data_IF_885563164043
#
_entry.id   IF_885563164043
#
_cell.length_a   1.000
_cell.length_b   1.000
_cell.length_c   1.000
_cell.angle_alpha   90.00
_cell.angle_beta   90.00
_cell.angle_gamma   90.00
#
_symmetry.space_group_name_H-M   'P 1'
#
loop_
_entity.id
_entity.type
_entity.pdbx_description
1 polymer ?
#
# COMPACT_ATOMS: atom_id res chain seq x y z
N UNK A 1 -5.03 21.69 -26.28
CA UNK A 1 -4.42 21.82 -25.55
C UNK A 1 -4.63 20.23 -25.06
N UNK A 2 -5.79 19.26 -25.33
CA UNK A 2 -5.93 17.97 -25.17
C UNK A 2 -4.56 16.82 -25.64
N UNK A 3 -4.05 16.97 -26.94
CA UNK A 3 -2.93 16.75 -27.42
C UNK A 3 -1.88 16.23 -26.15
N UNK A 4 -1.44 17.35 -25.64
CA UNK A 4 -0.02 17.47 -24.73
C UNK A 4 -0.23 16.17 -23.34
N UNK A 5 -1.38 17.13 -23.11
CA UNK A 5 -2.04 16.48 -21.96
C UNK A 5 -2.10 14.63 -21.65
N UNK A 6 -3.05 14.58 -23.16
CA UNK A 6 -2.74 12.75 -23.42
C UNK A 6 -0.82 12.34 -23.46
N UNK A 7 -0.06 12.93 -23.90
CA UNK A 7 1.05 12.86 -24.31
C UNK A 7 1.68 12.58 -22.79
N UNK A 8 1.53 13.80 -22.12
CA UNK A 8 1.88 13.47 -20.81
C UNK A 8 1.84 12.28 -19.56
N UNK A 9 0.08 11.51 -19.80
CA UNK A 9 -0.09 10.43 -19.30
C UNK A 9 0.64 9.92 -19.69
N UNK A 10 0.58 9.48 -21.45
CA UNK A 10 1.12 8.65 -21.91
C UNK A 10 2.89 8.12 -21.00
N UNK A 11 3.66 8.98 -20.75
CA UNK A 11 4.98 9.36 -20.43
C UNK A 11 5.28 8.76 -19.03
N UNK A 12 3.85 9.56 -18.30
CA UNK A 12 3.46 8.98 -16.66
C UNK A 12 3.27 7.37 -16.67
N UNK A 13 2.85 6.87 -17.34
CA UNK A 13 2.25 5.19 -17.54
C UNK A 13 3.72 4.10 -18.06
N UNK A 14 4.36 4.86 -19.11
CA UNK A 14 5.74 4.45 -19.02
C UNK A 14 6.95 4.38 -18.30
N UNK A 15 7.01 5.36 -17.31
CA UNK A 15 7.35 5.65 -16.29
C UNK A 15 7.19 4.68 -15.16
N UNK A 16 5.81 4.76 -15.17
CA UNK A 16 4.86 3.70 -13.80
C UNK A 16 5.18 2.09 -14.26
N UNK A 17 5.13 1.80 -15.68
CA UNK A 17 5.83 0.80 -16.78
C UNK A 17 6.74 -0.38 -16.14
N UNK A 18 7.54 0.71 -15.62
CA UNK A 18 8.93 0.07 -15.01
C UNK A 18 9.35 -0.21 -14.18
N UNK A 19 8.55 -0.44 -13.31
CA UNK A 19 8.46 -0.93 -12.14
C UNK A 19 8.42 -1.95 -12.39
N UNK A 20 9.49 -2.77 -11.41
CA UNK A 20 9.64 -4.43 -11.75
C UNK A 20 8.72 -5.11 -11.12
N UNK A 21 7.92 -4.55 -10.58
CA UNK A 21 6.62 -5.59 -9.91
C UNK A 21 5.81 -5.74 -10.88
N UNK A 22 5.49 -5.14 -11.79
CA UNK A 22 4.72 -5.22 -13.20
C UNK A 22 5.67 -6.81 -13.89
N UNK A 23 6.83 -6.96 -14.14
CA UNK A 23 7.81 -7.84 -14.70
C UNK A 23 7.21 -9.18 -14.63
N UNK A 24 6.45 -9.21 -12.97
CA UNK A 24 5.87 -10.10 -12.53
C UNK A 24 4.80 -10.81 -12.80
N UNK A 25 3.98 -10.10 -13.39
CA UNK A 25 2.78 -10.49 -14.01
C UNK A 25 1.46 -9.85 -13.17
N UNK A 26 1.92 -8.72 -11.99
CA UNK A 26 0.74 -7.62 -11.02
C UNK A 26 0.23 -6.98 -12.43
N UNK A 27 -0.97 -6.44 -11.70
CA UNK A 27 -1.38 -5.18 -11.96
C UNK A 27 -1.87 -4.34 -11.00
N UNK A 28 -1.46 -2.87 -10.84
CA UNK A 28 -1.91 -1.92 -10.32
C UNK A 28 -3.53 -1.82 -10.30
N UNK A 29 -4.06 -2.08 -9.07
CA UNK A 29 -5.21 -1.19 -8.85
C UNK A 29 -5.95 -0.45 -8.09
N UNK A 30 -4.69 0.34 -6.95
CA UNK A 30 -4.53 0.98 -5.87
C UNK A 30 -3.44 1.56 -5.62
N UNK A 31 -3.51 2.62 -5.60
CA UNK A 31 -2.25 3.97 -5.24
C UNK A 31 -2.72 5.45 -4.48
N UNK A 32 -2.43 5.08 -3.56
CA UNK A 32 -2.87 6.18 -2.51
C UNK A 32 -1.85 6.70 -1.45
N UNK A 33 -1.82 7.87 -0.90
CA UNK A 33 -0.99 8.36 0.57
C UNK A 33 -2.26 7.39 1.63
N UNK A 34 -1.87 7.24 2.19
CA UNK A 34 -2.40 6.27 3.66
C UNK A 34 -1.97 6.84 4.95
N UNK A 35 -2.85 8.08 5.70
CA UNK A 35 -2.64 8.03 7.17
C UNK A 35 -2.58 7.08 8.13
N UNK A 36 -1.37 6.46 8.54
CA UNK A 36 -1.37 5.14 9.36
C UNK A 36 -0.49 5.49 10.75
N UNK A 37 -0.76 5.18 11.62
CA UNK A 37 -0.25 5.30 13.15
C UNK A 37 0.96 4.26 13.23
N UNK A 38 2.58 4.63 13.13
CA UNK A 38 3.53 3.60 13.45
C UNK A 38 3.73 3.50 14.92
N UNK A 39 3.24 2.53 14.97
CA UNK A 39 3.33 1.55 16.74
C UNK A 39 4.53 0.57 16.75
N UNK A 40 4.90 0.62 18.26
CA UNK A 40 5.79 -0.66 18.46
C UNK A 40 5.12 -1.57 19.13
N UNK A 41 4.93 -2.97 18.72
CA UNK A 41 4.60 -3.73 19.41
C UNK A 41 4.89 -3.97 20.94
N UNK A 42 6.10 -3.50 21.69
CA UNK A 42 6.71 -3.19 22.83
C UNK A 42 6.26 -2.16 23.70
N UNK A 43 5.83 -1.33 22.90
CA UNK A 43 5.22 0.55 23.10
C UNK A 43 4.06 0.29 24.40
N UNK A 44 3.95 1.26 25.10
CA UNK A 44 2.90 1.65 25.90
C UNK A 44 0.94 1.47 25.09
N UNK A 45 0.58 0.39 25.69
CA UNK A 45 -0.50 0.34 24.88
C UNK A 45 -1.16 1.84 24.81
N UNK A 46 -1.04 2.97 26.22
CA UNK A 46 -1.47 4.30 25.76
C UNK A 46 -1.36 4.91 25.00
N UNK A 47 -0.03 4.58 24.17
CA UNK A 47 0.60 5.17 23.16
C UNK A 47 0.15 4.73 21.59
N UNK A 48 0.13 6.09 21.10
CA UNK A 48 -0.77 5.78 20.05
C UNK A 48 -0.27 5.97 18.80
N UNK A 49 1.05 5.61 18.63
CA UNK A 49 2.07 5.60 17.73
C UNK A 49 2.52 7.43 16.86
N UNK A 50 3.33 7.04 15.94
CA UNK A 50 3.34 8.77 15.14
C UNK A 50 2.46 8.55 13.96
N UNK A 51 2.25 9.54 13.44
CA UNK A 51 1.15 9.10 12.46
C UNK A 51 1.85 9.61 11.06
N UNK A 52 2.12 9.16 10.11
CA UNK A 52 3.04 8.88 9.46
C UNK A 52 2.36 8.88 7.66
N UNK A 53 2.22 9.16 7.14
CA UNK A 53 1.66 9.08 5.44
C UNK A 53 2.26 8.25 4.74
N UNK A 54 1.38 7.25 4.14
CA UNK A 54 2.08 6.14 4.08
C UNK A 54 1.46 5.99 2.84
N UNK A 55 2.44 5.33 1.59
CA UNK A 55 2.23 5.13 0.33
C UNK A 55 1.73 4.05 0.54
N UNK A 56 0.55 3.93 -0.08
CA UNK A 56 -0.48 2.19 -0.22
C UNK A 56 -0.12 1.74 -1.54
N UNK A 57 -0.08 0.54 -2.12
CA UNK A 57 -0.16 0.50 -3.54
C UNK A 57 -0.47 -0.67 -3.25
N UNK A 58 -1.81 -1.21 -4.28
CA UNK A 58 -2.45 -2.70 -4.16
C UNK A 58 -2.56 -3.18 -5.61
N UNK A 59 -1.89 -4.26 -5.54
CA UNK A 59 -1.23 -5.01 -6.94
C UNK A 59 -2.24 -6.26 -7.23
N UNK A 60 -2.62 -7.09 -8.09
CA UNK A 60 -3.31 -7.67 -8.25
C UNK A 60 -2.61 -8.59 -9.30
N UNK A 61 -2.97 -10.49 -9.63
CA UNK A 61 -2.71 -11.26 -10.22
C UNK A 61 -3.46 -11.96 -10.76
N UNK A 62 -4.13 -11.74 -12.30
CA UNK A 62 -5.60 -12.61 -12.14
C UNK A 62 -6.36 -11.41 -12.92
N UNK A 63 -7.72 -10.98 -13.22
CA UNK A 63 -8.69 -9.91 -13.36
C UNK A 63 -9.65 -9.85 -11.72
N UNK A 64 -10.20 -8.86 -11.72
CA UNK A 64 -10.83 -8.83 -10.62
C UNK A 64 -12.11 -9.79 -10.38
N UNK A 65 -12.55 -10.96 -11.29
CA UNK A 65 -13.88 -12.07 -10.80
C UNK A 65 -13.21 -13.15 -10.77
N UNK A 66 -11.60 -13.23 -11.00
CA UNK A 66 -10.53 -14.75 -10.85
C UNK A 66 -9.08 -13.66 -10.07
N UNK A 67 -9.17 -13.37 -9.08
CA UNK A 67 -7.95 -12.96 -7.97
C UNK A 67 -7.64 -14.00 -8.12
N UNK A 68 -6.04 -14.00 -8.22
CA UNK A 68 -4.92 -15.23 -8.48
C UNK A 68 -4.16 -15.33 -6.91
N UNK A 69 -3.66 -13.76 -6.96
CA UNK A 69 -3.20 -13.15 -6.23
C UNK A 69 -3.10 -11.50 -6.08
N UNK A 70 -2.88 -11.01 -4.55
CA UNK A 70 -3.53 -10.07 -3.90
C UNK A 70 -1.74 -9.52 -3.35
N UNK A 71 -1.19 -8.30 -3.67
CA UNK A 71 -0.01 -7.88 -2.90
C UNK A 71 -0.51 -6.15 -2.35
N UNK A 72 -0.07 -6.26 -0.98
CA UNK A 72 -0.11 -4.93 -0.61
C UNK A 72 1.46 -4.50 -0.57
N UNK A 73 1.75 -3.04 -0.87
CA UNK A 73 3.13 -2.76 -0.48
C UNK A 73 2.74 -1.51 -0.33
N UNK A 74 3.55 -1.64 0.83
CA UNK A 74 3.59 -0.84 1.89
C UNK A 74 5.16 0.39 1.57
N UNK A 75 5.19 1.66 1.50
CA UNK A 75 6.23 2.23 1.26
C UNK A 75 6.21 4.03 1.99
N UNK A 76 7.37 4.60 2.48
CA UNK A 76 7.08 5.94 2.94
C UNK A 76 8.53 6.46 2.36
N UNK A 77 8.38 8.00 2.42
CA UNK A 77 9.69 9.21 1.97
C UNK A 77 10.33 9.39 3.38
N UNK A 78 10.22 9.15 3.94
CA UNK A 78 10.66 9.30 5.51
C UNK A 78 12.06 8.15 5.40
N UNK A 79 11.84 7.28 5.29
CA UNK A 79 12.77 6.40 5.16
C UNK A 79 12.74 5.59 3.75
N UNK A 80 13.31 5.72 2.83
CA UNK A 80 13.27 5.12 1.60
C UNK A 80 13.73 3.41 1.73
N UNK A 81 14.30 2.88 3.05
CA UNK A 81 14.42 1.76 3.02
C UNK A 81 13.09 1.01 3.69
N UNK A 82 12.05 1.71 4.00
CA UNK A 82 10.90 1.03 4.64
C UNK A 82 9.99 0.01 2.99
N UNK A 83 10.49 -0.96 2.81
CA UNK A 83 9.44 -1.52 2.01
C UNK A 83 8.97 -2.69 2.33
N UNK A 84 7.56 -2.59 2.83
CA UNK A 84 6.96 -4.02 3.40
C UNK A 84 5.80 -4.47 2.45
N UNK A 85 5.49 -5.56 2.18
CA UNK A 85 4.87 -6.19 1.52
C UNK A 85 3.68 -7.55 2.38
N UNK A 86 2.51 -7.45 1.87
CA UNK A 86 2.06 -8.60 2.38
C UNK A 86 1.20 -8.97 0.86
N UNK A 87 1.68 -10.73 0.77
CA UNK A 87 1.02 -11.63 -0.64
C UNK A 87 -0.01 -11.88 -0.04
N UNK A 88 -1.07 -12.22 -0.43
CA UNK A 88 -2.51 -13.54 -0.22
C UNK A 88 -2.59 -13.71 -1.87
N UNK A 89 -2.78 -14.87 -1.76
CA UNK A 89 -3.22 -15.99 -2.44
C UNK A 89 -4.38 -16.54 -2.07
N UNK A 90 -5.31 -17.89 -2.24
CA UNK A 90 -6.39 -18.38 -2.35
C UNK A 90 -6.09 -19.18 -1.25
N UNK A 91 -5.26 -19.53 -0.89
CA UNK A 91 -4.81 -20.58 0.56
C UNK A 91 -4.59 -19.51 2.10
N UNK A 92 -3.32 -18.44 0.90
CA UNK A 92 -3.69 -17.41 2.56
C UNK A 92 -4.81 -16.95 2.65
N UNK A 93 -5.62 -16.13 1.60
CA UNK A 93 -6.87 -15.93 2.23
C UNK A 93 -7.60 -16.92 2.81
N UNK A 94 -7.50 -17.97 2.66
CA UNK A 94 -8.61 -19.15 3.26
C UNK A 94 -8.50 -19.04 5.18
N UNK A 95 -6.61 -19.09 5.31
CA UNK A 95 -6.39 -18.45 6.73
C UNK A 95 -6.47 -17.32 7.61
N UNK A 96 -6.59 -16.29 6.77
CA UNK A 96 -6.69 -14.83 7.04
C UNK A 96 -8.80 -14.62 7.47
N UNK A 97 -9.00 -15.83 6.34
CA UNK A 97 -10.65 -15.76 6.95
C UNK A 97 -10.88 -16.19 8.36
N UNK A 98 -10.19 -17.71 8.60
CA UNK A 98 -10.19 -18.61 9.55
C UNK A 98 -9.88 -17.78 10.56
N UNK A 99 -8.52 -17.19 10.75
CA UNK A 99 -7.85 -16.38 11.98
C UNK A 99 -8.69 -15.58 12.15
N UNK A 100 -9.66 -14.94 11.47
CA UNK A 100 -9.93 -13.27 11.87
C UNK A 100 -11.50 -13.04 11.20
N UNK A 101 -12.32 -14.67 11.20
CA UNK A 101 -13.61 -15.12 11.01
C UNK A 101 -14.60 -13.58 9.99
N UNK A 102 -13.94 -13.78 8.95
CA UNK A 102 -13.98 -13.13 7.34
C UNK A 102 -14.91 -13.83 6.75
N UNK A 103 -16.16 -12.94 6.79
CA UNK A 103 -17.39 -13.56 5.61
C UNK A 103 -17.46 -13.12 4.81
N UNK A 104 -16.07 -12.98 3.63
CA UNK A 104 -16.20 -12.55 2.51
C UNK A 104 -15.54 -13.38 1.74
N UNK A 105 -16.00 -13.46 0.42
CA UNK A 105 -15.41 -14.79 -0.39
C UNK A 105 -14.02 -14.06 -1.07
N UNK A 106 -12.81 -14.35 -1.41
CA UNK A 106 -11.51 -14.10 -1.93
C UNK A 106 -11.70 -13.10 -2.98
N UNK A 107 -12.68 -13.07 -3.55
CA UNK A 107 -13.45 -12.24 -5.13
C UNK A 107 -13.63 -10.84 -4.40
N UNK A 108 -14.51 -10.82 -3.10
CA UNK A 108 -15.10 -9.56 -2.69
C UNK A 108 -13.63 -9.20 -1.27
N UNK A 109 -13.00 -9.87 -1.59
CA UNK A 109 -11.96 -9.25 -0.28
C UNK A 109 -10.91 -8.23 -0.73
N UNK A 110 -10.49 -7.98 -2.46
CA UNK A 110 -10.04 -6.58 -2.81
C UNK A 110 -10.85 -5.91 -2.66
N UNK A 111 -12.36 -5.72 -3.07
CA UNK A 111 -13.22 -4.49 -2.90
C UNK A 111 -13.16 -4.09 -1.42
N UNK A 112 -13.33 -5.10 -0.52
CA UNK A 112 -13.81 -4.49 1.02
C UNK A 112 -12.13 -3.80 1.43
N UNK A 113 -10.70 -4.50 1.17
CA UNK A 113 -9.86 -3.93 1.36
C UNK A 113 -9.57 -2.85 1.07
N UNK A 114 -9.85 -2.59 -0.02
CA UNK A 114 -9.70 -1.00 -0.86
C UNK A 114 -10.82 -0.21 -0.32
N UNK A 115 -11.96 -0.33 -0.02
CA UNK A 115 -13.03 0.57 0.67
C UNK A 115 -12.78 0.52 2.38
N UNK A 116 -11.65 -0.14 2.95
CA UNK A 116 -10.73 0.21 4.12
C UNK A 116 -9.89 1.21 4.06
N UNK A 117 -9.08 0.75 2.73
CA UNK A 117 -8.17 2.28 2.87
C UNK A 117 -8.42 3.60 2.56
N UNK A 118 -9.99 3.54 1.72
CA UNK A 118 -10.33 4.73 1.39
C UNK A 118 -11.09 5.38 2.58
N UNK A 119 -11.44 4.29 3.45
CA UNK A 119 -12.13 4.40 4.74
C UNK A 119 -11.16 5.37 5.43
N UNK A 120 -9.99 4.90 6.18
CA UNK A 120 -8.80 5.33 6.78
C UNK A 120 -8.67 6.88 6.56
N UNK A 121 -8.50 7.41 5.26
CA UNK A 121 -8.43 8.77 4.30
C UNK A 121 -9.63 9.25 4.60
N UNK A 122 -10.82 9.28 4.56
CA UNK A 122 -11.99 9.95 5.06
C UNK A 122 -12.22 10.00 6.29
N UNK A 123 -12.62 8.92 7.13
CA UNK A 123 -12.80 9.12 8.13
C UNK A 123 -11.83 8.98 9.43
N UNK A 124 -10.91 10.13 9.25
CA UNK A 124 -10.10 10.28 10.30
C UNK A 124 -10.19 10.77 11.67
N UNK A 125 -10.27 9.45 12.73
CA UNK A 125 -10.47 9.32 13.96
C UNK A 125 -11.57 8.24 14.88
N UNK A 126 -12.15 7.89 13.47
CA UNK A 126 -13.26 6.83 13.61
C UNK A 126 -12.57 5.89 13.21
N UNK A 127 -12.34 5.57 11.75
CA UNK A 127 -11.14 4.59 11.24
C UNK A 127 -9.54 5.10 11.12
N UNK A 128 -8.79 4.18 11.78
CA UNK A 128 -7.45 4.18 11.42
C UNK A 128 -7.01 3.34 11.60
N UNK A 129 -5.58 3.40 10.20
CA UNK A 129 -4.49 2.32 9.54
C UNK A 129 -3.56 2.75 11.06
N UNK A 130 -2.65 1.35 11.42
CA UNK A 130 -1.68 1.25 12.10
C UNK A 130 -0.87 0.39 11.76
N UNK A 131 0.35 0.91 11.41
CA UNK A 131 1.62 -0.49 11.81
C UNK A 131 2.05 -0.52 12.70
N UNK A 132 1.60 -1.79 12.84
CA UNK A 132 2.75 -2.86 14.27
C UNK A 132 4.07 -3.01 13.71
N UNK A 133 5.13 -2.53 14.36
CA UNK A 133 6.36 -3.41 14.28
C UNK A 133 6.33 -4.05 15.20
N UNK A 134 6.74 -5.64 14.77
CA UNK A 134 6.75 -6.57 15.91
C UNK A 134 8.47 -7.00 15.81
N UNK A 135 9.04 -6.78 15.04
CA UNK A 135 10.55 -7.06 14.33
C UNK A 135 10.91 -6.25 13.09
N UNK A 136 12.23 -6.00 12.81
CA UNK A 136 13.07 -5.44 11.39
C UNK A 136 11.95 -6.14 10.53
N UNK A 137 11.82 -7.76 10.64
CA UNK A 137 10.90 -8.25 9.04
C UNK A 137 10.15 -8.38 9.10
N UNK A 138 9.27 -8.58 10.03
CA UNK A 138 7.91 -8.91 10.65
C UNK A 138 7.24 -7.45 11.58
N UNK A 139 5.79 -7.22 10.67
CA UNK A 139 5.08 -6.13 11.06
C UNK A 139 3.27 -6.57 10.54
N UNK A 140 2.58 -5.91 11.47
CA UNK A 140 1.71 -5.77 11.25
C UNK A 140 0.45 -4.77 10.89
N UNK A 141 0.03 -4.69 9.52
CA UNK A 141 -0.94 -3.71 9.28
C UNK A 141 -2.96 -4.11 10.11
N UNK A 142 -2.96 -3.13 10.91
CA UNK A 142 -3.83 -3.41 11.29
C UNK A 142 -4.98 -2.02 11.03
N UNK A 143 -6.51 -1.95 10.48
CA UNK A 143 -7.12 -1.19 10.54
C UNK A 143 -8.08 -1.45 12.28
N UNK A 144 -8.36 -0.43 12.92
CA UNK A 144 -9.25 0.01 14.26
C UNK A 144 -9.82 0.48 13.92
N UNK A 145 -11.29 0.37 14.56
CA UNK A 145 -12.59 1.47 14.31
C UNK A 145 -12.23 1.43 16.09
N UNK A 146 -12.85 3.19 16.34
CA UNK A 146 -13.14 3.72 16.98
C UNK A 146 -14.10 3.98 17.41
N UNK A 147 -15.13 3.11 18.02
CA UNK A 147 -16.56 3.06 18.83
C UNK A 147 -16.30 4.45 19.91
N UNK A 148 -15.76 4.99 19.97
CA UNK A 148 -15.58 5.93 21.11
C UNK A 148 -15.63 5.67 22.45
N UNK A 149 -16.09 4.50 22.99
CA UNK A 149 -15.75 3.74 24.34
C UNK A 149 -14.83 2.25 24.39
N UNK A 150 -14.35 1.72 23.01
CA UNK A 150 -13.59 1.20 22.84
C UNK A 150 -13.07 1.29 21.20
N UNK A 151 -11.77 1.11 21.21
CA UNK A 151 -10.87 0.48 19.74
C UNK A 151 -11.31 -1.04 19.87
N UNK A 152 -11.45 -1.35 18.61
CA UNK A 152 -11.77 -2.55 17.78
C UNK A 152 -11.15 -3.09 16.42
N UNK A 153 -10.53 -3.78 16.50
CA UNK A 153 -9.55 -4.32 15.13
C UNK A 153 -10.35 -4.86 14.37
N UNK A 154 -10.68 -4.58 12.95
CA UNK A 154 -11.51 -5.07 11.97
C UNK A 154 -10.76 -5.90 10.91
N UNK A 155 -9.44 -5.69 10.98
CA UNK A 155 -9.29 -6.60 9.81
C UNK A 155 -7.63 -6.66 10.59
N UNK A 156 -6.76 -7.17 10.64
CA UNK A 156 -5.43 -7.11 10.11
C UNK A 156 -4.79 -8.08 9.35
N UNK A 157 -3.55 -7.92 8.37
CA UNK A 157 -2.64 -8.14 7.36
C UNK A 157 -1.24 -7.98 8.02
N UNK A 158 -0.65 -9.70 7.72
CA UNK A 158 0.78 -9.81 7.86
C UNK A 158 1.84 -8.91 7.19
N UNK A 159 2.79 -8.04 7.55
CA UNK A 159 3.47 -7.50 6.83
C UNK A 159 4.99 -7.84 6.59
N UNK A 160 5.43 -8.60 5.72
CA UNK A 160 6.60 -9.16 5.65
C UNK A 160 7.71 -7.59 5.04
N UNK A 161 8.89 -7.78 5.71
CA UNK A 161 10.04 -6.68 5.08
C UNK A 161 10.47 -7.51 3.61
N UNK A 162 11.22 -6.80 3.06
CA UNK A 162 11.43 -6.87 1.71
C UNK A 162 12.73 -7.30 1.53
N UNK A 163 13.51 -7.92 0.67
CA UNK A 163 15.18 -8.52 0.79
C UNK A 163 15.66 -7.44 0.17
N UNK A 164 16.84 -6.97 0.88
CA UNK A 164 17.67 -6.08 0.69
C UNK A 164 18.04 -5.69 -1.00
N UNK A 165 17.80 -7.12 -1.80
CA UNK A 165 17.76 -6.62 -3.26
C UNK A 165 16.67 -5.68 -3.81
N UNK A 166 15.41 -6.33 -3.61
CA UNK A 166 14.05 -5.95 -3.59
C UNK A 166 14.24 -4.78 -3.31
N UNK A 167 14.44 -4.24 -2.00
CA UNK A 167 14.33 -2.63 -1.39
C UNK A 167 15.88 -1.72 -2.50
N UNK A 168 16.69 -2.36 -3.09
CA UNK A 168 17.41 -1.48 -4.28
C UNK A 168 17.16 -1.81 -5.16
N UNK A 169 16.27 -2.67 -5.60
CA UNK A 169 15.48 -2.21 -6.88
C UNK A 169 14.54 -1.15 -6.84
N UNK A 170 13.46 -1.02 -6.13
CA UNK A 170 12.36 -0.35 -5.68
C UNK A 170 13.05 1.13 -4.92
N UNK A 171 13.78 0.99 -5.10
CA UNK A 171 14.77 2.52 -4.62
C UNK A 171 14.91 2.72 -5.66
N UNK A 172 16.04 2.19 -6.46
CA UNK A 172 16.04 2.89 -8.14
C UNK A 172 15.55 3.02 -8.54
N UNK A 173 14.26 2.19 -8.66
CA UNK A 173 13.02 2.82 -9.39
C UNK A 173 12.49 4.03 -8.96
N UNK A 174 12.02 4.00 -7.65
CA UNK A 174 11.47 5.48 -7.22
C UNK A 174 12.30 6.10 -7.62
N UNK A 175 13.80 6.33 -7.36
CA UNK A 175 14.43 7.72 -7.77
C UNK A 175 14.52 7.84 -9.10
N UNK A 176 14.82 6.84 -10.49
CA UNK A 176 14.30 6.96 -11.48
C UNK A 176 13.61 7.81 -11.98
N UNK A 177 11.87 7.49 -11.40
CA UNK A 177 10.87 7.26 -11.67
C UNK A 177 10.54 9.37 -11.44
N UNK A 178 11.06 9.68 -10.33
CA UNK A 178 10.91 10.59 -9.68
C UNK A 178 11.31 11.89 -10.59
N UNK A 179 13.02 11.16 -10.87
CA UNK A 179 13.60 12.56 -11.67
C UNK A 179 13.09 12.47 -13.30
N UNK A 180 12.19 11.34 -13.78
CA UNK A 180 11.58 11.35 -15.12
C UNK A 180 10.49 12.32 -14.73
N UNK A 181 9.84 12.16 -13.91
CA UNK A 181 9.00 13.05 -13.37
C UNK A 181 9.08 14.84 -13.55
N UNK A 182 9.94 14.83 -13.18
CA UNK A 182 10.76 16.42 -12.67
C UNK A 182 11.22 16.82 -13.84
N UNK A 183 11.70 16.06 -14.40
CA UNK A 183 11.92 16.31 -15.65
C UNK A 183 10.99 17.00 -16.96
N UNK A 184 9.92 16.25 -16.96
CA UNK A 184 8.78 16.20 -17.81
C UNK A 184 8.21 17.46 -17.28
N UNK A 185 8.31 17.63 -15.96
CA UNK A 185 7.34 18.97 -15.26
C UNK A 185 8.86 20.30 -15.69
N UNK A 186 9.51 20.17 -15.58
CA UNK A 186 11.00 21.19 -16.09
C UNK A 186 10.53 21.59 -17.49
N UNK A 187 10.57 20.51 -18.66
CA UNK A 187 10.45 21.01 -19.93
C UNK A 187 9.19 21.53 -20.00
N UNK A 188 7.99 21.16 -19.66
CA UNK A 188 6.87 21.87 -19.52
C UNK A 188 6.80 23.81 -18.82
N UNK A 189 8.08 23.95 -17.86
CA UNK A 189 8.37 25.37 -17.15
C UNK A 189 9.24 25.98 -18.00
N UNK A 190 9.78 25.81 -18.98
CA UNK A 190 10.66 26.13 -19.73
C UNK A 190 10.22 26.30 -21.06
N UNK A 191 9.15 25.75 -21.40
CA UNK A 191 8.31 26.24 -22.54
C UNK A 191 7.17 27.19 -22.68
N UNK A 192 7.09 28.04 -21.81
CA UNK A 192 5.84 28.98 -21.26
C UNK A 192 6.81 30.76 -21.22
#
# INVERSE_FOLDING_TARGET
MDHRFSQLEQNLRLIQQADPIFASGYSLVYDREVPCEFRNRNANPLFRGVLECVKVRVFIKGDECNLTSLLVEITTDVDVFMHYTCIINDNGFLRLREDQNLLCEYSQFLKTLLVLFNRCIAEQGRLLCAIIFETKENASLEFIENLQYKMVRVLLLPLKASSPEVVREQVQYRYTATLARLNLVLEQMDQK
#
